data_IF_693614779031
#
_entry.id   IF_693614779031
#
_cell.length_a   1.000
_cell.length_b   1.000
_cell.length_c   1.000
_cell.angle_alpha   90.00
_cell.angle_beta   90.00
_cell.angle_gamma   90.00
#
_symmetry.space_group_name_H-M   'P 1'
#
loop_
_entity.id
_entity.type
_entity.pdbx_description
1 polymer ?
#
# COMPACT_ATOMS: atom_id res chain seq x y z
N UNK A 1 0.07 7.36 -23.34
CA UNK A 1 0.50 7.08 -22.17
C UNK A 1 -0.05 8.18 -21.08
N UNK A 2 -0.30 8.10 -20.24
CA UNK A 2 -1.11 9.53 -19.24
C UNK A 2 0.37 9.61 -18.67
N UNK A 3 -0.12 10.46 -17.75
CA UNK A 3 1.28 10.75 -16.16
C UNK A 3 0.18 10.48 -15.15
N UNK A 4 1.14 9.59 -14.07
CA UNK A 4 0.19 9.29 -12.95
C UNK A 4 1.23 9.81 -11.85
N UNK A 5 0.33 10.54 -10.81
CA UNK A 5 1.12 10.37 -9.73
C UNK A 5 1.31 9.73 -8.52
N UNK A 6 2.51 9.20 -8.29
CA UNK A 6 2.37 8.29 -6.96
C UNK A 6 3.07 9.37 -6.23
N UNK A 7 3.12 8.60 -4.71
CA UNK A 7 3.33 9.28 -3.27
C UNK A 7 3.92 7.93 -2.48
N UNK A 8 5.20 8.33 -2.42
CA UNK A 8 5.77 7.37 -1.29
C UNK A 8 6.73 8.05 0.27
N UNK A 9 6.54 7.70 1.30
CA UNK A 9 7.58 7.36 2.38
C UNK A 9 8.48 6.84 2.03
N UNK A 10 9.27 6.21 1.15
CA UNK A 10 10.16 4.82 0.71
C UNK A 10 9.82 4.00 1.66
N UNK A 11 8.57 3.84 2.01
CA UNK A 11 8.16 2.53 2.85
C UNK A 11 6.65 2.29 2.43
N UNK A 12 5.63 2.99 2.19
CA UNK A 12 3.87 2.88 1.44
C UNK A 12 4.47 3.81 0.23
N UNK A 13 3.50 3.37 -0.75
CA UNK A 13 3.27 3.61 -1.88
C UNK A 13 1.51 3.77 -2.46
N UNK A 14 1.32 4.58 -2.71
CA UNK A 14 -0.29 5.31 -2.84
C UNK A 14 0.02 5.98 -4.31
N UNK A 15 -0.72 5.29 -5.07
CA UNK A 15 -1.86 6.09 -6.30
C UNK A 15 -2.21 7.69 -6.15
N UNK A 16 -2.38 8.66 -6.30
CA UNK A 16 -2.73 9.75 -5.97
C UNK A 16 -3.86 9.97 -7.61
N UNK A 17 -3.69 9.14 -8.43
CA UNK A 17 -3.68 9.44 -9.38
C UNK A 17 -3.39 10.49 -10.50
N UNK A 18 -4.34 10.25 -12.12
CA UNK A 18 -4.04 10.20 -13.22
C UNK A 18 -3.72 12.24 -13.15
N UNK A 19 -2.63 12.98 -14.05
CA UNK A 19 -2.13 14.23 -14.10
C UNK A 19 -2.13 14.86 -15.22
N UNK A 20 -2.33 13.95 -16.36
CA UNK A 20 -2.51 14.07 -17.48
C UNK A 20 -3.34 14.56 -18.48
N UNK A 21 -5.14 14.01 -17.43
CA UNK A 21 -5.84 13.29 -17.93
C UNK A 21 -6.36 12.71 -18.95
N UNK A 22 -6.39 13.00 -19.83
CA UNK A 22 -6.70 12.35 -21.01
C UNK A 22 -5.17 11.98 -22.33
N UNK A 23 -4.07 13.43 -21.74
CA UNK A 23 -3.56 13.73 -22.74
C UNK A 23 -2.49 12.70 -22.52
N UNK A 24 -2.04 12.55 -23.49
CA UNK A 24 -0.43 11.22 -23.66
C UNK A 24 0.88 12.71 -23.27
N UNK A 25 1.38 11.96 -22.08
CA UNK A 25 2.69 13.09 -21.46
C UNK A 25 3.64 11.99 -21.76
N UNK A 26 4.90 12.42 -22.17
CA UNK A 26 5.68 11.39 -21.75
C UNK A 26 7.04 12.30 -21.43
N UNK A 27 6.78 13.30 -20.88
CA UNK A 27 7.71 14.60 -19.42
C UNK A 27 6.82 15.21 -18.66
N UNK A 28 6.85 14.75 -17.89
CA UNK A 28 6.46 16.15 -16.75
C UNK A 28 7.29 16.31 -15.38
N UNK A 29 6.77 17.65 -14.67
CA UNK A 29 7.55 17.48 -13.58
C UNK A 29 6.49 17.95 -12.56
N UNK A 30 6.69 18.20 -10.83
CA UNK A 30 6.01 18.50 -10.38
C UNK A 30 6.52 19.17 -8.95
N UNK A 31 5.65 20.58 -8.82
CA UNK A 31 6.26 21.64 -8.28
C UNK A 31 4.77 21.68 -6.94
N UNK A 32 6.01 21.11 -5.54
CA UNK A 32 5.37 21.61 -4.33
C UNK A 32 5.61 22.96 -4.06
N UNK A 33 4.38 24.04 -3.76
CA UNK A 33 4.83 25.49 -2.88
C UNK A 33 3.81 25.28 -1.92
N UNK A 34 4.86 25.05 -0.82
CA UNK A 34 4.80 25.70 0.81
C UNK A 34 4.27 26.96 1.02
N UNK A 35 2.96 27.28 1.90
CA UNK A 35 2.93 28.68 2.14
C UNK A 35 4.18 29.27 2.69
N UNK A 36 4.40 30.09 1.76
CA UNK A 36 5.58 30.98 2.52
C UNK A 36 5.07 32.16 2.99
N UNK A 37 5.32 32.78 4.47
CA UNK A 37 5.12 33.49 5.10
C UNK A 37 5.14 35.21 4.81
N UNK A 38 3.67 35.88 4.99
CA UNK A 38 3.03 36.95 4.72
C UNK A 38 2.21 36.87 3.85
N UNK A 39 0.90 37.39 3.30
CA UNK A 39 0.43 37.85 2.49
C UNK A 39 -0.29 37.48 1.46
N UNK A 40 -0.67 36.04 1.03
CA UNK A 40 -1.12 35.40 0.31
C UNK A 40 -0.93 34.00 -0.09
N UNK A 41 -0.14 32.98 0.86
CA UNK A 41 0.41 32.09 0.11
C UNK A 41 -0.30 30.39 0.64
N UNK A 42 -1.49 30.07 -0.18
CA UNK A 42 -2.11 28.68 0.15
C UNK A 42 -0.96 27.62 -0.37
N UNK A 43 -0.95 26.76 0.41
CA UNK A 43 -0.17 25.26 -0.66
C UNK A 43 -0.83 24.96 -1.54
N UNK A 44 0.33 24.63 -2.65
CA UNK A 44 -0.29 24.87 -4.32
C UNK A 44 0.90 23.56 -4.81
N UNK A 45 0.17 22.35 -5.59
CA UNK A 45 0.41 21.53 -5.92
C UNK A 45 0.47 21.57 -7.49
N UNK A 46 1.78 21.76 -8.56
CA UNK A 46 1.45 21.95 -9.91
C UNK A 46 2.40 20.97 -10.63
N UNK A 47 1.56 20.45 -11.55
CA UNK A 47 1.91 20.00 -12.54
C UNK A 47 2.47 20.53 -14.40
N UNK A 48 3.75 20.34 -14.12
CA UNK A 48 3.81 20.85 -15.84
C UNK A 48 4.11 19.42 -16.78
N UNK A 49 3.39 19.27 -17.69
CA UNK A 49 3.44 18.12 -18.40
C UNK A 49 3.37 18.85 -20.08
N UNK A 50 4.25 17.76 -21.11
CA UNK A 50 4.30 18.15 -22.39
C UNK A 50 2.73 16.73 -22.58
N UNK A 51 2.13 18.05 -23.58
CA UNK A 51 1.15 17.40 -24.73
C UNK A 51 1.37 16.83 -25.52
N UNK A 52 1.39 16.31 -25.82
CA UNK A 52 1.29 15.28 -27.59
C UNK A 52 0.57 15.78 -28.01
N UNK A 53 0.32 16.44 -29.57
CA UNK A 53 -1.00 15.82 -30.14
C UNK A 53 -0.90 14.92 -31.19
N UNK A 54 -2.18 13.78 -31.16
CA UNK A 54 -2.40 13.08 -31.75
C UNK A 54 -2.16 13.01 -33.59
N UNK A 55 -1.67 12.29 -34.10
CA UNK A 55 -1.66 12.77 -35.76
C UNK A 55 -1.26 13.66 -35.92
N UNK A 56 -0.06 14.18 -36.33
CA UNK A 56 0.48 15.29 -36.76
C UNK A 56 1.93 14.87 -37.01
N UNK A 57 2.61 14.05 -38.80
CA UNK A 57 3.78 13.70 -39.33
C UNK A 57 4.78 14.51 -39.34
N UNK A 58 4.62 15.18 -38.96
CA UNK A 58 5.49 17.12 -39.06
C UNK A 58 5.07 17.47 -37.76
N UNK A 59 6.78 17.98 -36.83
CA UNK A 59 6.47 18.30 -35.70
C UNK A 59 6.04 20.15 -35.86
N UNK A 60 5.25 20.42 -35.20
CA UNK A 60 5.70 21.53 -34.15
C UNK A 60 5.95 21.16 -32.30
N UNK A 61 7.14 21.53 -31.77
CA UNK A 61 7.40 21.35 -30.26
C UNK A 61 6.26 21.10 -29.56
N UNK A 62 6.08 19.77 -28.54
CA UNK A 62 5.43 19.61 -27.56
C UNK A 62 4.79 20.66 -27.26
N UNK A 63 3.74 21.03 -26.76
CA UNK A 63 3.35 22.01 -26.29
C UNK A 63 3.42 22.20 -24.18
N UNK A 64 3.47 22.76 -23.71
CA UNK A 64 4.13 22.39 -22.20
C UNK A 64 2.30 23.09 -21.57
N UNK A 65 1.79 22.25 -20.89
CA UNK A 65 0.55 22.12 -20.50
C UNK A 65 0.97 22.04 -18.53
N UNK A 66 0.20 23.42 -18.15
CA UNK A 66 0.34 23.78 -16.45
C UNK A 66 -0.95 23.23 -15.97
N UNK A 67 -1.10 22.74 -14.73
CA UNK A 67 -2.20 22.33 -14.11
C UNK A 67 -1.58 22.43 -12.86
N UNK A 68 -3.32 22.95 -12.00
CA UNK A 68 -2.83 22.78 -10.62
C UNK A 68 -3.84 22.12 -10.24
N UNK A 69 -2.93 21.13 -9.20
CA UNK A 69 -3.65 19.74 -8.72
C UNK A 69 -4.41 19.80 -7.14
N UNK A 70 -5.48 20.50 -7.01
CA UNK A 70 -5.85 20.90 -6.04
C UNK A 70 -6.65 19.68 -5.35
N UNK A 71 -6.95 19.04 -6.09
CA UNK A 71 -7.36 17.44 -5.56
C UNK A 71 -6.69 16.21 -5.17
N UNK A 72 -5.49 16.72 -6.00
CA UNK A 72 -4.60 15.47 -5.68
C UNK A 72 -3.77 15.70 -4.44
N UNK A 73 -3.74 17.41 -4.46
CA UNK A 73 -3.10 17.81 -2.91
C UNK A 73 -3.85 17.61 -1.80
N UNK A 74 -5.03 17.48 -1.88
CA UNK A 74 -5.87 17.09 -0.76
C UNK A 74 -6.12 15.50 -0.59
N UNK A 75 -5.85 15.00 -1.51
CA UNK A 75 -6.04 13.12 -1.75
C UNK A 75 -4.37 12.43 -1.12
N UNK A 76 -3.31 13.84 -1.57
CA UNK A 76 -1.99 13.71 -0.47
C UNK A 76 -2.21 13.96 0.72
N UNK A 77 -2.62 14.94 1.15
CA UNK A 77 -2.88 15.20 3.02
C UNK A 77 -3.62 13.91 3.30
N UNK A 78 -4.90 13.55 2.94
CA UNK A 78 -5.46 12.49 3.54
C UNK A 78 -4.61 10.80 3.39
N UNK A 79 -4.22 10.81 2.61
CA UNK A 79 -3.17 9.42 2.75
C UNK A 79 -2.02 9.82 3.57
N UNK A 80 -1.39 11.03 3.74
CA UNK A 80 0.03 11.28 4.96
C UNK A 80 -1.27 11.26 6.29
N UNK A 81 -2.00 11.49 6.49
CA UNK A 81 -3.13 11.49 7.88
C UNK A 81 -3.41 10.29 7.70
N UNK A 82 -4.32 8.97 6.86
CA UNK A 82 -4.02 7.37 7.07
C UNK A 82 -2.83 6.87 7.44
N UNK A 83 -1.91 7.15 6.71
CA UNK A 83 -0.75 6.48 6.89
C UNK A 83 0.05 6.95 8.51
N UNK A 84 -0.16 8.09 9.00
CA UNK A 84 0.10 8.64 10.56
C UNK A 84 -0.80 7.26 11.63
N UNK A 85 -2.33 7.65 11.44
CA UNK A 85 -3.47 7.13 12.01
C UNK A 85 -3.56 5.26 12.01
N UNK A 86 -2.86 4.81 10.99
CA UNK A 86 -2.27 3.41 11.02
C UNK A 86 -1.20 3.15 12.21
N UNK A 87 0.10 4.04 11.54
CA UNK A 87 1.27 4.33 12.51
C UNK A 87 1.03 4.18 13.97
N UNK A 88 0.10 4.76 14.48
CA UNK A 88 -0.48 5.06 15.75
C UNK A 88 -1.21 3.87 16.44
N UNK A 89 -2.28 3.35 15.90
CA UNK A 89 -2.88 2.16 16.17
C UNK A 89 -2.03 0.36 16.09
N UNK A 90 -0.91 0.70 15.40
CA UNK A 90 -0.12 -0.35 14.90
C UNK A 90 0.74 -0.45 16.22
N UNK A 91 1.15 0.98 16.86
CA UNK A 91 2.23 1.17 18.32
C UNK A 91 1.56 0.44 19.06
N UNK A 92 0.16 1.12 19.42
CA UNK A 92 -0.56 0.59 20.50
C UNK A 92 -0.65 -1.09 20.80
N UNK A 93 -0.16 -2.12 19.76
CA UNK A 93 -0.66 -3.04 19.64
C UNK A 93 0.65 -4.07 20.46
N UNK A 94 1.71 -3.55 20.86
CA UNK A 94 2.92 -3.69 21.48
C UNK A 94 3.35 -2.96 22.55
N UNK A 95 2.60 -2.57 23.31
CA UNK A 95 2.46 -1.32 24.60
C UNK A 95 3.84 -1.95 25.40
N UNK A 96 4.41 -0.97 25.57
CA UNK A 96 6.44 -1.23 25.99
C UNK A 96 5.57 -1.18 27.41
N UNK A 97 5.67 -2.49 28.42
CA UNK A 97 5.49 -2.30 29.67
C UNK A 97 6.38 -1.74 30.32
N UNK A 98 5.73 -0.42 30.87
CA UNK A 98 6.35 0.38 31.99
C UNK A 98 5.93 -0.03 33.30
N UNK A 99 5.71 -1.01 33.26
CA UNK A 99 5.45 -1.67 34.64
C UNK A 99 6.54 -2.57 35.40
N UNK A 100 7.39 -1.84 36.65
CA UNK A 100 8.50 -2.40 37.37
C UNK A 100 7.78 -4.29 37.26
N UNK A 101 8.54 -4.66 36.62
CA UNK A 101 8.90 -6.91 37.51
C UNK A 101 10.18 -7.34 36.35
N UNK A 102 10.99 -7.61 36.68
CA UNK A 102 12.33 -8.11 36.23
C UNK A 102 12.31 -8.36 34.40
N UNK A 103 13.51 -7.63 34.12
CA UNK A 103 14.05 -7.66 33.08
C UNK A 103 14.47 -9.24 32.37
N UNK A 104 13.22 -9.63 31.53
CA UNK A 104 13.19 -10.81 30.73
C UNK A 104 13.70 -10.21 29.34
N UNK A 105 14.80 -10.51 29.23
CA UNK A 105 15.70 -9.61 28.14
C UNK A 105 14.86 -10.09 26.77
N UNK A 106 13.58 -10.33 26.68
CA UNK A 106 13.36 -10.84 25.29
C UNK A 106 11.75 -9.81 25.43
N UNK A 107 11.33 -8.73 25.52
CA UNK A 107 10.68 -8.14 25.14
C UNK A 107 10.89 -7.64 23.70
N UNK A 108 9.54 -8.28 23.01
CA UNK A 108 9.71 -7.82 21.53
C UNK A 108 9.05 -6.37 21.31
N UNK A 109 8.73 -5.77 22.22
CA UNK A 109 8.01 -4.75 22.41
C UNK A 109 8.86 -3.58 21.96
N UNK A 110 9.58 -3.30 21.17
CA UNK A 110 10.65 -2.10 21.16
C UNK A 110 10.13 -0.90 20.46
N UNK A 111 10.31 0.31 20.93
CA UNK A 111 9.60 1.71 20.29
C UNK A 111 9.80 1.98 19.00
N UNK A 112 10.25 0.77 17.81
CA UNK A 112 10.05 0.83 16.24
C UNK A 112 9.23 -0.17 15.75
N UNK A 113 7.79 -0.12 16.11
CA UNK A 113 7.06 -1.69 15.28
C UNK A 113 7.03 -1.27 13.69
N UNK A 114 6.76 0.06 13.97
CA UNK A 114 6.20 0.52 12.35
C UNK A 114 7.58 0.87 11.30
N UNK A 115 8.76 0.79 12.02
CA UNK A 115 9.94 1.16 11.07
C UNK A 115 9.95 -0.14 10.05
N UNK A 116 9.95 0.44 9.05
CA UNK A 116 9.34 -0.49 7.62
C UNK A 116 8.49 -1.88 7.43
N UNK A 117 7.45 -1.34 8.50
CA UNK A 117 6.07 -1.73 7.82
C UNK A 117 5.51 -1.20 6.56
N UNK A 118 5.12 -2.33 5.51
CA UNK A 118 5.28 -1.78 4.07
C UNK A 118 3.24 -1.75 3.93
N UNK A 119 2.76 -2.73 4.95
CA UNK A 119 1.23 -3.25 4.63
C UNK A 119 0.34 -3.62 5.90
N UNK A 120 -0.40 -3.53 6.09
CA UNK A 120 -1.45 -3.70 7.66
C UNK A 120 -2.58 -4.58 6.78
N UNK A 121 -3.16 -5.57 6.82
CA UNK A 121 -4.74 -6.12 7.16
C UNK A 121 -4.75 -6.80 8.54
N UNK A 122 -6.12 -5.87 8.30
CA UNK A 122 -6.88 -5.87 9.83
C UNK A 122 -8.03 -5.19 9.94
N UNK A 123 -9.33 -6.15 10.02
CA UNK A 123 -10.41 -5.76 9.41
C UNK A 123 -10.28 -5.05 8.12
N UNK A 124 -11.51 -4.86 8.18
CA UNK A 124 -11.59 -3.72 6.72
C UNK A 124 -12.14 -4.56 5.71
N UNK A 125 -12.58 -5.72 5.90
CA UNK A 125 -13.30 -6.52 4.77
C UNK A 125 -14.55 -6.35 3.67
N UNK A 126 -14.41 -6.24 2.24
CA UNK A 126 -15.53 -5.15 1.84
C UNK A 126 -15.61 -6.24 0.51
N UNK A 127 -16.51 -7.23 1.00
CA UNK A 127 -16.76 -8.42 -0.29
C UNK A 127 -15.67 -9.18 -0.35
N UNK A 128 -14.77 -9.59 -0.97
CA UNK A 128 -13.65 -10.29 -1.34
C UNK A 128 -12.49 -9.04 -1.12
N UNK A 129 -12.45 -8.22 -0.62
CA UNK A 129 -11.38 -7.49 -0.87
C UNK A 129 -11.42 -6.61 0.88
N UNK A 130 -9.99 -7.53 1.29
CA UNK A 130 -9.38 -7.11 2.47
C UNK A 130 -8.18 -6.28 2.16
N UNK A 131 -9.03 -4.83 2.37
CA UNK A 131 -8.09 -3.31 2.14
C UNK A 131 -7.06 -3.11 3.24
N UNK A 132 -5.70 -3.11 2.75
CA UNK A 132 -4.33 -2.55 3.36
C UNK A 132 -4.80 -1.31 3.93
N UNK A 133 -4.65 -1.55 5.28
CA UNK A 133 -4.82 0.07 5.84
C UNK A 133 -4.16 1.32 5.50
N UNK A 134 -2.86 0.77 5.00
CA UNK A 134 -2.07 1.54 4.06
C UNK A 134 -2.28 2.26 2.93
N UNK A 135 -3.40 1.77 2.71
CA UNK A 135 -3.78 2.12 1.35
C UNK A 135 -3.21 1.68 0.21
N UNK A 136 -2.28 0.81 0.39
CA UNK A 136 -1.21 -0.34 -0.52
C UNK A 136 -1.87 -1.09 -1.52
N UNK A 137 -1.54 -2.38 -1.18
CA UNK A 137 -2.15 -3.46 -2.18
C UNK A 137 -3.02 -4.09 -1.15
N UNK A 138 -4.67 -4.19 -1.48
CA UNK A 138 -5.39 -5.10 -0.96
C UNK A 138 -4.91 -6.91 -1.38
N UNK A 139 -5.52 -7.63 -0.46
CA UNK A 139 -5.81 -8.84 -0.72
C UNK A 139 -6.85 -9.11 -1.06
N UNK A 140 -7.06 -10.43 -1.89
CA UNK A 140 -8.46 -10.87 -2.59
C UNK A 140 -8.80 -12.15 -1.19
N UNK A 141 -9.91 -12.21 -0.71
CA UNK A 141 -10.27 -12.82 -0.27
C UNK A 141 -11.46 -14.03 -0.58
N UNK A 142 -11.46 -15.54 -0.33
CA UNK A 142 -12.25 -16.26 -1.05
C UNK A 142 -12.69 -17.51 0.41
N UNK A 143 -13.57 -17.11 0.28
CA UNK A 143 -14.87 -17.94 1.56
C UNK A 143 -14.34 -17.65 2.63
N UNK A 144 -14.17 -16.29 2.76
CA UNK A 144 -14.03 -15.45 4.35
C UNK A 144 -15.37 -14.98 4.78
N UNK A 145 -15.00 -15.01 6.12
CA UNK A 145 -16.21 -13.87 6.30
C UNK A 145 -15.05 -12.85 8.14
N UNK A 146 -15.33 -11.72 7.47
CA UNK A 146 -14.76 -10.75 8.57
C UNK A 146 -14.65 -10.92 10.22
N UNK A 147 -14.14 -10.55 10.94
CA UNK A 147 -14.22 -10.81 12.19
C UNK A 147 -13.29 -9.21 13.13
N UNK A 148 -13.62 -9.23 14.05
CA UNK A 148 -12.93 -7.65 14.66
C UNK A 148 -11.90 -7.27 14.38
N UNK A 149 -10.58 -8.16 13.97
CA UNK A 149 -9.45 -7.49 13.43
C UNK A 149 -8.70 -8.54 12.02
N UNK A 150 -9.42 -9.18 11.54
CA UNK A 150 -9.52 -10.27 10.65
C UNK A 150 -10.29 -11.18 10.12
N UNK A 151 -10.42 -12.44 9.47
CA UNK A 151 -11.11 -12.87 8.61
C UNK A 151 -11.41 -14.45 9.19
N UNK A 152 -12.14 -14.76 9.13
CA UNK A 152 -12.50 -16.23 9.49
C UNK A 152 -12.33 -16.85 8.07
N UNK A 153 -11.82 -17.88 8.02
CA UNK A 153 -11.65 -19.18 6.55
C UNK A 153 -12.47 -19.84 7.01
N UNK A 154 -13.18 -20.74 6.18
CA UNK A 154 -13.95 -22.32 6.39
C UNK A 154 -14.66 -22.84 4.60
N UNK A 155 -14.33 -24.00 4.84
CA UNK A 155 -14.73 -24.22 3.44
C UNK A 155 -13.58 -24.89 2.63
N UNK A 156 -13.07 -25.65 1.42
CA UNK A 156 -12.10 -25.89 0.90
C UNK A 156 -12.02 -25.12 -0.34
N UNK A 157 -10.61 -24.24 -0.41
CA UNK A 157 -10.30 -23.12 -1.13
C UNK A 157 -10.57 -21.72 -0.54
N UNK A 158 -11.08 -21.61 0.71
CA UNK A 158 -11.25 -20.68 1.46
C UNK A 158 -9.58 -19.98 1.91
N UNK A 159 -9.04 -18.54 1.87
CA UNK A 159 -8.06 -17.93 2.20
C UNK A 159 -8.13 -16.65 1.39
N UNK A 160 -6.84 -16.14 1.57
CA UNK A 160 -6.78 -14.59 1.39
C UNK A 160 -5.45 -14.47 0.23
N UNK A 161 -5.38 -14.49 -0.70
CA UNK A 161 -3.68 -14.14 -1.62
C UNK A 161 -3.79 -12.79 -1.97
N UNK A 162 -2.78 -12.36 -1.06
CA UNK A 162 -1.85 -10.73 -1.21
C UNK A 162 -0.95 -10.79 -2.59
N UNK A 163 -1.15 -10.05 -3.54
CA UNK A 163 -0.13 -9.98 -4.44
C UNK A 163 1.14 -9.18 -4.80
N UNK A 164 1.79 -9.97 -4.71
CA UNK A 164 3.27 -9.44 -5.16
C UNK A 164 3.73 -9.40 -6.43
N UNK A 165 3.96 -10.47 -7.80
CA UNK A 165 4.25 -10.29 -8.91
C UNK A 165 2.88 -9.79 -9.73
N UNK A 166 1.74 -10.57 -9.02
CA UNK A 166 0.75 -10.56 -9.86
C UNK A 166 0.16 -8.71 -9.86
N UNK A 167 0.61 -7.94 -9.60
CA UNK A 167 0.28 -6.48 -9.84
C UNK A 167 0.07 -6.00 -10.94
N UNK A 168 0.95 -6.20 -11.73
CA UNK A 168 1.16 -6.29 -13.71
C UNK A 168 2.58 -4.66 -13.48
N UNK A 169 2.26 -3.88 -14.07
CA UNK A 169 3.34 -3.53 -14.62
C UNK A 169 3.85 -2.61 -13.14
N UNK A 170 3.24 -1.70 -12.30
CA UNK A 170 3.61 -1.42 -11.49
C UNK A 170 3.58 -2.16 -10.00
N UNK A 171 4.53 -3.06 -9.87
CA UNK A 171 4.91 -4.28 -8.56
C UNK A 171 5.33 -3.43 -7.24
N UNK A 172 4.56 -2.67 -6.58
CA UNK A 172 4.52 -2.15 -5.29
C UNK A 172 5.41 -3.13 -4.16
N UNK A 173 5.36 -4.52 -3.85
CA UNK A 173 5.65 -5.03 -3.24
C UNK A 173 6.80 -6.07 -3.73
N UNK A 174 7.38 -5.26 -4.89
CA UNK A 174 8.87 -5.68 -5.48
C UNK A 174 9.67 -6.11 -4.53
N UNK A 175 9.95 -5.84 -3.38
CA UNK A 175 11.07 -5.33 -2.54
C UNK A 175 10.45 -7.18 -1.89
N UNK A 176 9.56 -7.57 -1.97
CA UNK A 176 9.53 -9.24 -1.12
C UNK A 176 10.40 -10.32 -1.86
N UNK A 177 10.76 -9.73 -2.96
CA UNK A 177 12.02 -10.32 -3.75
C UNK A 177 13.01 -10.34 -3.08
N UNK A 178 13.74 -9.45 -2.48
CA UNK A 178 14.28 -9.23 -1.49
C UNK A 178 15.02 -9.74 -0.17
N UNK A 179 13.60 -9.21 0.49
CA UNK A 179 13.95 -9.20 2.10
C UNK A 179 12.65 -8.71 2.62
N UNK A 180 11.80 -9.24 3.19
CA UNK A 180 10.60 -9.02 3.95
C UNK A 180 10.40 -9.83 5.07
N UNK A 181 9.34 -9.97 6.06
CA UNK A 181 9.21 -10.31 7.01
C UNK A 181 7.20 -10.12 7.13
N UNK A 182 6.72 -11.32 7.17
CA UNK A 182 5.13 -11.72 7.08
C UNK A 182 5.07 -12.26 8.37
N UNK A 183 3.95 -11.40 9.22
CA UNK A 183 3.47 -11.59 10.79
C UNK A 183 1.96 -11.94 10.60
N UNK A 184 1.64 -12.97 11.39
CA UNK A 184 -0.12 -12.85 11.51
C UNK A 184 -0.71 -13.72 13.15
N UNK A 185 -1.52 -13.46 13.00
CA UNK A 185 -1.99 -13.98 14.29
C UNK A 185 -3.02 -14.95 14.12
N UNK A 186 -2.82 -16.27 14.17
CA UNK A 186 -3.78 -17.71 13.92
C UNK A 186 -4.41 -18.00 14.93
N UNK A 187 -5.84 -18.34 14.31
CA UNK A 187 -6.37 -19.34 15.59
C UNK A 187 -6.99 -20.23 15.05
N UNK A 188 -6.34 -21.38 15.18
CA UNK A 188 -7.25 -23.14 14.28
C UNK A 188 -8.39 -23.23 15.27
N UNK A 189 -9.39 -23.12 14.84
CA UNK A 189 -10.41 -23.55 15.19
C UNK A 189 -11.25 -24.88 15.32
N UNK A 190 -10.38 -26.26 14.45
CA UNK A 190 -10.99 -28.04 13.96
C UNK A 190 -10.00 -28.47 13.82
N UNK A 191 -9.56 -29.30 13.95
CA UNK A 191 -8.78 -29.97 13.57
C UNK A 191 -8.41 -30.56 12.06
N UNK A 192 -7.93 -30.44 11.58
CA UNK A 192 -7.67 -30.81 10.09
C UNK A 192 -7.77 -32.03 10.04
N UNK A 193 -8.88 -32.65 9.20
CA UNK A 193 -9.22 -34.42 8.80
C UNK A 193 -8.97 -34.69 7.92
N UNK A 194 -7.59 -33.83 6.98
CA UNK A 194 -7.39 -34.80 6.15
C UNK A 194 -5.79 -35.05 6.12
N UNK A 195 -4.65 -34.30 5.22
CA UNK A 195 -3.75 -33.88 4.82
C UNK A 195 -2.96 -32.58 5.37
N UNK A 196 -1.83 -31.94 5.28
CA UNK A 196 -1.11 -30.57 5.73
C UNK A 196 -2.36 -29.68 5.04
N UNK A 197 -3.09 -29.04 6.01
CA UNK A 197 -3.30 -27.61 5.27
C UNK A 197 -2.35 -26.32 5.49
N UNK A 198 -2.27 -25.45 4.51
CA UNK A 198 -1.27 -24.87 4.56
C UNK A 198 -1.90 -23.24 5.34
N UNK A 199 -1.24 -22.34 6.17
CA UNK A 199 -2.11 -21.34 7.03
C UNK A 199 -1.23 -20.35 6.57
N UNK A 200 -0.08 -20.15 6.31
CA UNK A 200 0.71 -18.73 5.63
C UNK A 200 1.62 -18.92 4.68
N UNK A 201 1.92 -18.62 3.74
CA UNK A 201 3.22 -19.07 3.00
C UNK A 201 3.23 -17.71 1.75
N UNK A 202 4.56 -18.40 0.68
CA UNK A 202 4.94 -17.78 0.00
C UNK A 202 5.02 -18.36 -1.45
N UNK A 203 3.92 -17.95 -2.18
CA UNK A 203 4.15 -18.87 -3.69
C UNK A 203 4.79 -17.97 -4.79
N UNK A 204 5.66 -18.35 -5.29
CA UNK A 204 6.28 -18.24 -6.49
C UNK A 204 5.38 -18.57 -8.05
N UNK A 205 5.62 -18.23 -9.10
CA UNK A 205 4.98 -18.79 -9.90
C UNK A 205 6.36 -18.37 -10.83
N UNK A 206 6.90 -20.62 -10.89
CA UNK A 206 8.18 -20.82 -11.06
C UNK A 206 7.43 -21.61 -12.26
N UNK A 207 6.24 -22.17 -12.49
CA UNK A 207 5.88 -23.07 -13.73
C UNK A 207 6.00 -24.53 -12.95
N UNK A 208 6.17 -24.77 -11.66
CA UNK A 208 6.35 -25.88 -10.86
C UNK A 208 5.02 -25.26 -9.49
N UNK A 209 4.92 -26.56 -8.79
CA UNK A 209 4.31 -26.31 -7.57
C UNK A 209 5.04 -25.56 -6.46
N UNK A 210 5.75 -24.82 -6.44
CA UNK A 210 6.93 -24.82 -5.32
C UNK A 210 6.15 -23.74 -4.52
N UNK A 211 5.01 -23.90 -3.63
CA UNK A 211 4.70 -23.51 -2.64
C UNK A 211 6.06 -23.38 -1.61
N UNK A 212 6.64 -22.11 -1.24
CA UNK A 212 7.82 -22.10 -0.15
C UNK A 212 6.50 -21.44 1.50
N UNK A 213 6.31 -22.45 1.74
CA UNK A 213 5.94 -22.73 3.13
C UNK A 213 6.86 -22.03 4.12
#
# INVERSE_FOLDING_TARGET
MNSIFWLTDNTHIADIGPVSGNDDAAASSLLYKSAGSETDGSEKLIALYEKKKAGSEKLPLPGMVSVLLKKELERVKKVLETWKEVDERVSQLCPTSSAEQDKSTGNACTDKITDGLVGFLSGNLSGDTWRDEYLGVNATVTGGVETGNGVKFTGRGAGAEWPVGKQGENQLYHFANYNFTLVATVSIHNVPEGGSIPLIGVKMNDGGENTVV
#
